data_IF_040010892273
#
_entry.id   IF_040010892273
#
_cell.length_a   1.000
_cell.length_b   1.000
_cell.length_c   1.000
_cell.angle_alpha   90.00
_cell.angle_beta   90.00
_cell.angle_gamma   90.00
#
_symmetry.space_group_name_H-M   'P 1'
#
loop_
_entity.id
_entity.type
_entity.pdbx_description
1 polymer ?
#
# COMPACT_ATOMS: atom_id res chain seq x y z
N UNK A 1 -70.40 37.29 48.67
CA UNK A 1 -71.35 37.23 49.36
C UNK A 1 -70.64 36.30 50.29
N UNK A 2 -70.36 36.57 51.30
CA UNK A 2 -70.21 35.47 52.69
C UNK A 2 -71.64 35.54 53.65
N UNK A 3 -72.18 34.43 54.12
CA UNK A 3 -71.82 35.10 55.59
C UNK A 3 -71.44 33.28 56.39
N UNK A 4 -71.17 33.55 57.45
CA UNK A 4 -70.90 34.03 58.56
C UNK A 4 -70.99 32.75 59.67
N UNK A 5 -69.91 33.16 60.63
CA UNK A 5 -69.46 31.98 61.37
C UNK A 5 -70.50 32.44 62.73
N UNK A 6 -70.74 31.29 63.46
CA UNK A 6 -71.14 31.19 65.18
C UNK A 6 -72.20 30.52 65.34
N UNK A 7 -72.50 29.82 66.36
CA UNK A 7 -73.39 29.40 67.69
C UNK A 7 -73.95 27.79 66.87
N UNK A 8 -73.18 26.51 67.71
CA UNK A 8 -73.48 26.36 69.06
C UNK A 8 -72.70 25.58 70.24
N UNK A 9 -72.35 26.01 70.80
CA UNK A 9 -71.74 26.23 72.46
C UNK A 9 -72.98 25.36 73.15
N UNK A 10 -73.21 24.62 73.78
CA UNK A 10 -74.18 24.22 75.21
C UNK A 10 -74.38 22.59 74.90
N UNK A 11 -73.62 21.82 76.16
CA UNK A 11 -73.75 21.84 77.34
C UNK A 11 -74.42 20.18 77.52
N UNK A 12 -73.38 19.13 77.76
CA UNK A 12 -74.23 18.57 79.18
C UNK A 12 -72.97 18.19 80.15
N UNK A 13 -73.13 17.91 81.05
CA UNK A 13 -72.40 17.50 82.47
C UNK A 13 -72.37 16.23 82.75
N UNK A 14 -71.57 15.44 83.28
CA UNK A 14 -71.69 14.13 83.26
C UNK A 14 -71.90 13.89 85.08
N UNK A 15 -72.60 12.59 84.73
CA UNK A 15 -73.05 11.84 85.84
C UNK A 15 -72.01 10.65 86.76
N UNK A 16 -72.30 11.49 87.33
CA UNK A 16 -70.91 10.36 88.50
C UNK A 16 -71.18 8.70 88.76
N UNK A 17 -70.36 8.26 89.04
CA UNK A 17 -69.85 6.17 88.37
C UNK A 17 -70.67 5.94 90.28
N UNK A 18 -71.20 4.82 89.95
CA UNK A 18 -71.36 3.87 91.08
C UNK A 18 -69.87 3.15 91.56
N UNK A 19 -70.04 2.46 92.75
CA UNK A 19 -68.75 2.17 93.81
C UNK A 19 -68.59 1.10 93.23
N UNK A 20 -67.01 0.63 93.16
CA UNK A 20 -66.36 -1.00 93.06
C UNK A 20 -66.92 -1.93 93.56
N UNK A 21 -66.93 -2.90 92.52
CA UNK A 21 -66.89 -4.19 93.36
C UNK A 21 -65.67 -4.96 93.21
N UNK A 22 -64.76 -5.22 94.30
CA UNK A 22 -63.83 -5.90 94.23
C UNK A 22 -64.37 -7.25 94.10
N UNK A 23 -63.06 -7.66 92.89
CA UNK A 23 -63.05 -8.86 92.08
C UNK A 23 -61.31 -8.83 92.25
N UNK A 24 -61.11 -10.02 92.84
CA UNK A 24 -59.90 -11.30 93.27
C UNK A 24 -58.88 -10.80 92.02
N UNK A 25 -57.83 -10.44 92.16
CA UNK A 25 -56.48 -10.52 91.36
C UNK A 25 -56.41 -12.40 90.80
N UNK A 26 -56.55 -12.68 90.16
CA UNK A 26 -55.87 -14.29 89.66
C UNK A 26 -54.80 -13.30 89.16
N UNK A 27 -53.71 -14.80 89.50
CA UNK A 27 -52.45 -14.20 88.66
C UNK A 27 -52.11 -14.63 87.08
N UNK A 28 -51.75 -13.89 86.68
CA UNK A 28 -51.64 -13.32 85.17
C UNK A 28 -50.51 -14.73 84.87
N UNK A 29 -50.73 -15.60 83.74
CA UNK A 29 -50.12 -16.82 82.98
C UNK A 29 -49.39 -16.38 82.46
N UNK A 30 -48.54 -15.24 83.01
CA UNK A 30 -47.28 -14.57 82.34
C UNK A 30 -46.21 -15.05 83.40
N UNK A 31 -46.17 -15.71 84.79
CA UNK A 31 -45.51 -16.13 85.93
C UNK A 31 -44.61 -17.82 85.52
N UNK A 32 -44.90 -18.62 84.85
CA UNK A 32 -44.33 -19.96 84.59
C UNK A 32 -43.16 -19.83 83.72
N UNK A 33 -41.84 -20.26 84.27
CA UNK A 33 -40.66 -20.12 83.95
C UNK A 33 -40.73 -20.57 82.40
N UNK A 34 -41.47 -21.74 81.91
CA UNK A 34 -41.64 -22.40 80.57
C UNK A 34 -42.14 -20.68 79.80
N UNK A 35 -43.04 -20.07 79.86
CA UNK A 35 -43.28 -19.54 79.24
C UNK A 35 -42.22 -18.26 78.77
N UNK A 36 -41.81 -18.18 79.68
CA UNK A 36 -40.60 -17.10 79.77
C UNK A 36 -39.70 -17.74 78.78
N UNK A 37 -39.00 -18.85 79.08
CA UNK A 37 -38.21 -19.84 77.95
C UNK A 37 -38.46 -19.38 76.48
N UNK A 38 -39.83 -20.24 76.27
CA UNK A 38 -40.14 -19.78 74.93
C UNK A 38 -40.42 -18.55 74.34
N UNK A 39 -41.06 -17.66 74.88
CA UNK A 39 -41.02 -15.97 74.67
C UNK A 39 -39.48 -15.64 74.12
N UNK A 40 -38.43 -16.07 74.80
CA UNK A 40 -36.80 -15.42 74.80
C UNK A 40 -36.38 -16.63 73.62
N UNK A 41 -37.11 -17.95 73.36
CA UNK A 41 -36.86 -18.81 72.11
C UNK A 41 -37.37 -17.99 70.56
N UNK A 42 -38.63 -17.54 70.91
CA UNK A 42 -39.06 -17.04 69.72
C UNK A 42 -38.35 -15.37 69.37
N UNK A 43 -38.06 -14.91 70.36
CA UNK A 43 -37.80 -13.18 70.02
C UNK A 43 -36.14 -13.43 69.53
N UNK A 44 -35.51 -14.68 70.13
CA UNK A 44 -33.97 -14.96 69.73
C UNK A 44 -33.72 -15.53 68.24
N UNK A 45 -35.16 -16.10 67.95
CA UNK A 45 -35.52 -16.69 66.41
C UNK A 45 -35.76 -15.96 65.54
N UNK A 46 -36.46 -14.54 66.13
CA UNK A 46 -37.29 -13.34 65.18
C UNK A 46 -35.38 -12.46 64.86
N UNK A 47 -34.74 -12.36 66.20
CA UNK A 47 -33.69 -11.62 66.37
C UNK A 47 -32.73 -12.68 65.12
N UNK A 48 -32.58 -14.10 64.96
CA UNK A 48 -32.09 -14.69 64.16
C UNK A 48 -32.24 -14.47 62.62
N UNK A 49 -33.38 -14.21 62.32
CA UNK A 49 -34.04 -14.13 60.85
C UNK A 49 -33.84 -12.57 60.83
N UNK A 50 -33.99 -11.42 61.41
CA UNK A 50 -33.76 -9.88 61.02
C UNK A 50 -32.32 -9.35 60.77
N UNK A 51 -31.29 -10.14 61.70
CA UNK A 51 -30.42 -9.96 61.68
C UNK A 51 -30.25 -10.65 59.71
N UNK A 52 -30.15 -12.13 59.71
CA UNK A 52 -30.04 -12.82 58.25
C UNK A 52 -30.90 -11.90 57.17
N UNK A 53 -32.03 -11.10 57.14
CA UNK A 53 -32.78 -10.23 56.76
C UNK A 53 -31.87 -9.07 55.93
N UNK A 54 -31.26 -8.77 57.90
CA UNK A 54 -30.38 -7.23 57.68
C UNK A 54 -29.27 -7.09 56.37
N UNK A 55 -28.56 -9.26 56.93
CA UNK A 55 -27.04 -8.76 56.38
C UNK A 55 -27.37 -9.31 54.86
N UNK A 56 -28.39 -9.84 54.51
CA UNK A 56 -28.84 -9.92 53.02
C UNK A 56 -29.61 -8.85 51.91
N UNK A 57 -30.05 -7.71 52.94
CA UNK A 57 -30.06 -6.66 51.92
C UNK A 57 -29.16 -6.14 52.28
N UNK A 58 -28.05 -6.25 53.36
CA UNK A 58 -27.18 -4.64 53.28
C UNK A 58 -26.19 -5.16 52.33
N UNK A 59 -25.40 -6.24 51.66
CA UNK A 59 -24.75 -6.73 51.24
C UNK A 59 -25.54 -6.47 49.88
N UNK A 60 -26.39 -5.81 49.25
CA UNK A 60 -27.35 -6.22 48.13
C UNK A 60 -27.77 -4.17 47.64
N UNK A 61 -26.72 -3.79 46.26
CA UNK A 61 -27.02 -2.24 45.70
C UNK A 61 -28.57 -2.77 44.84
N UNK A 62 -29.35 -2.28 44.70
CA UNK A 62 -30.42 -2.60 43.55
C UNK A 62 -30.49 -1.08 43.10
N UNK A 63 -30.87 -1.45 41.53
CA UNK A 63 -31.36 -0.11 40.56
C UNK A 63 -32.62 -0.49 40.15
N UNK A 64 -33.28 -0.04 40.06
CA UNK A 64 -34.61 0.14 38.70
C UNK A 64 -34.20 0.89 37.60
N UNK A 65 -33.36 1.83 37.64
CA UNK A 65 -32.90 2.37 36.30
C UNK A 65 -31.85 2.06 35.42
N UNK A 66 -32.00 0.69 34.72
CA UNK A 66 -31.33 -0.03 34.32
C UNK A 66 -32.06 -0.45 33.03
N UNK A 67 -31.43 -0.78 31.59
CA UNK A 67 -31.78 -0.86 30.63
C UNK A 67 -30.72 -2.07 29.58
N UNK A 68 -30.92 -2.73 28.85
CA UNK A 68 -30.09 -3.57 28.27
C UNK A 68 -29.67 -2.74 27.06
N UNK A 69 -28.88 -3.02 26.76
CA UNK A 69 -28.15 -1.69 25.51
C UNK A 69 -27.42 -2.92 24.91
N UNK A 70 -26.56 -2.54 23.62
CA UNK A 70 -26.02 -3.22 22.81
C UNK A 70 -26.00 -2.52 21.06
N UNK A 71 -24.77 -2.78 20.82
CA UNK A 71 -24.11 -2.67 19.45
C UNK A 71 -25.15 -2.29 18.09
N UNK A 72 -25.52 -0.91 18.36
CA UNK A 72 -26.44 -0.38 16.79
C UNK A 72 -25.45 -0.28 15.52
N UNK A 73 -25.38 -1.17 14.56
CA UNK A 73 -25.04 -0.82 13.03
C UNK A 73 -25.46 -0.23 12.43
N UNK A 74 -25.08 0.88 11.57
CA UNK A 74 -25.73 1.75 10.91
C UNK A 74 -24.97 0.96 9.31
N UNK A 75 -26.17 0.23 8.44
CA UNK A 75 -25.82 -0.16 7.04
C UNK A 75 -26.15 1.16 6.38
N UNK A 76 -25.06 1.73 5.28
CA UNK A 76 -24.82 2.79 4.46
C UNK A 76 -24.62 2.33 2.95
N UNK A 77 -25.14 3.08 2.07
CA UNK A 77 -24.69 3.05 0.92
C UNK A 77 -23.24 4.13 0.95
N UNK A 78 -22.32 2.70 -0.10
CA UNK A 78 -20.95 3.77 0.02
C UNK A 78 -21.08 4.23 -1.24
N UNK A 79 -21.55 4.13 -2.86
CA UNK A 79 -21.95 4.16 -4.09
C UNK A 79 -23.46 5.37 -4.14
N UNK A 80 -23.75 6.21 -5.23
CA UNK A 80 -24.83 6.57 -5.61
C UNK A 80 -25.61 5.63 -6.88
N UNK A 81 -26.58 5.51 -7.13
CA UNK A 81 -27.48 4.64 -7.48
C UNK A 81 -28.80 4.77 -7.43
N UNK A 82 -29.46 3.91 -8.31
CA UNK A 82 -30.76 3.50 -7.93
C UNK A 82 -31.01 2.19 -7.59
N UNK A 83 -31.84 1.89 -6.41
CA UNK A 83 -32.41 0.50 -5.89
C UNK A 83 -33.22 -0.16 -6.85
N UNK A 84 -32.81 -1.77 -7.33
CA UNK A 84 -33.19 -1.95 -8.07
C UNK A 84 -33.81 -3.00 -7.28
N UNK A 85 -33.75 -3.24 -6.36
CA UNK A 85 -33.98 -4.38 -4.90
C UNK A 85 -33.94 -4.31 -3.59
N UNK A 86 -34.61 -4.63 -2.80
CA UNK A 86 -34.48 -4.91 -1.03
C UNK A 86 -35.25 -6.05 -1.13
N UNK A 87 -34.34 -6.41 -0.35
CA UNK A 87 -34.02 -8.17 -0.23
C UNK A 87 -34.85 -8.95 1.11
N UNK A 88 -35.02 -7.74 1.99
CA UNK A 88 -35.24 -7.47 3.37
C UNK A 88 -36.27 -6.92 3.84
N UNK A 89 -36.71 -7.61 4.65
CA UNK A 89 -38.19 -6.71 5.54
C UNK A 89 -37.87 -6.37 6.61
N UNK A 90 -38.46 -5.26 7.39
CA UNK A 90 -38.51 -4.79 8.95
C UNK A 90 -38.30 -5.97 9.87
N UNK A 91 -37.27 -6.19 11.02
CA UNK A 91 -37.65 -6.92 12.05
C UNK A 91 -37.09 -8.28 11.42
N UNK A 92 -36.81 -8.23 10.20
CA UNK A 92 -36.27 -10.07 9.72
C UNK A 92 -34.58 -10.38 10.52
N UNK A 93 -34.54 -11.32 10.55
CA UNK A 93 -33.09 -11.77 11.22
C UNK A 93 -32.22 -12.26 9.90
N UNK A 94 -30.80 -11.14 9.82
CA UNK A 94 -29.98 -11.99 8.49
C UNK A 94 -28.62 -12.33 9.04
N UNK A 95 -27.90 -12.97 8.41
CA UNK A 95 -26.39 -13.17 8.69
C UNK A 95 -25.60 -12.71 7.86
N UNK A 96 -24.34 -12.38 8.62
CA UNK A 96 -23.03 -11.46 7.92
C UNK A 96 -23.10 -11.99 6.86
N UNK A 97 -22.91 -10.69 5.63
CA UNK A 97 -22.54 -11.32 4.55
C UNK A 97 -24.06 -11.92 3.05
N UNK A 98 -25.32 -11.84 4.14
CA UNK A 98 -26.24 -11.88 3.12
C UNK A 98 -26.88 -10.45 2.98
N UNK A 99 -26.90 -10.63 1.21
CA UNK A 99 -27.05 -9.55 0.78
C UNK A 99 -28.46 -8.75 0.98
N UNK A 100 -28.58 -7.36 1.02
CA UNK A 100 -29.52 -6.89 1.56
C UNK A 100 -30.47 -5.84 0.91
N UNK A 101 -29.43 -5.04 -0.57
CA UNK A 101 -30.05 -4.38 -1.03
C UNK A 101 -29.15 -4.55 -2.43
N UNK A 102 -29.29 -4.24 -3.58
CA UNK A 102 -28.75 -4.37 -5.09
C UNK A 102 -29.31 -3.31 -5.66
N UNK A 103 -28.37 -2.14 -5.72
CA UNK A 103 -28.43 -1.22 -6.70
C UNK A 103 -28.14 -1.54 -8.09
N UNK A 104 -28.82 -0.51 -8.77
CA UNK A 104 -28.78 -1.07 -10.67
C UNK A 104 -27.13 -0.82 -10.72
N UNK A 105 -26.21 -1.73 -10.85
CA UNK A 105 -24.84 -2.30 -11.52
C UNK A 105 -24.81 -1.79 -12.64
N UNK A 106 -25.81 -1.39 -13.59
CA UNK A 106 -25.18 -0.91 -14.69
C UNK A 106 -24.21 -0.50 -15.59
N UNK A 107 -24.21 1.07 -14.97
CA UNK A 107 -23.39 1.93 -15.52
C UNK A 107 -21.94 1.05 -14.33
N UNK A 108 -21.89 0.75 -13.46
CA UNK A 108 -20.21 0.37 -12.48
C UNK A 108 -20.24 -1.13 -13.09
N UNK A 109 -21.03 -1.71 -14.20
CA UNK A 109 -20.52 -2.90 -14.98
C UNK A 109 -19.85 -2.24 -16.32
N UNK A 110 -20.79 -1.32 -16.82
CA UNK A 110 -20.27 -0.66 -17.65
C UNK A 110 -18.54 -0.10 -17.70
N UNK A 111 -18.04 1.19 -16.37
CA UNK A 111 -17.09 1.62 -15.81
C UNK A 111 -16.28 0.03 -15.91
N UNK A 112 -16.51 -0.99 -15.15
CA UNK A 112 -15.57 -1.87 -15.45
C UNK A 112 -15.21 -2.78 -16.52
N UNK A 113 -16.07 -2.90 -17.36
CA UNK A 113 -15.71 -3.63 -18.78
C UNK A 113 -15.14 -2.29 -19.51
N UNK A 114 -14.93 -0.89 -19.82
CA UNK A 114 -13.86 -0.08 -20.29
C UNK A 114 -12.71 0.20 -19.29
N UNK A 115 -12.48 -0.38 -18.04
CA UNK A 115 -11.12 -0.44 -17.26
C UNK A 115 -10.76 -1.76 -17.63
N UNK A 116 -11.46 -2.89 -17.69
CA UNK A 116 -10.54 -3.80 -18.37
C UNK A 116 -9.90 -3.71 -19.77
N UNK A 117 -10.59 -3.22 -20.51
CA UNK A 117 -10.44 -2.91 -21.96
C UNK A 117 -9.33 -1.74 -22.33
N UNK A 118 -9.36 -0.84 -21.26
CA UNK A 118 -7.79 -0.22 -21.32
C UNK A 118 -6.62 -0.70 -20.72
N UNK A 119 -6.76 -1.85 -19.66
CA UNK A 119 -5.62 -2.63 -18.98
C UNK A 119 -5.33 -3.47 -20.35
N UNK A 120 -6.08 -4.31 -20.81
CA UNK A 120 -6.22 -5.27 -22.44
C UNK A 120 -5.44 -4.28 -23.29
N UNK A 121 -5.44 -3.25 -23.63
CA UNK A 121 -4.60 -2.42 -24.35
C UNK A 121 -3.02 -1.64 -23.97
N UNK A 122 -2.77 -1.71 -22.36
CA UNK A 122 -1.60 -1.06 -21.98
C UNK A 122 -0.94 -2.48 -22.20
N UNK A 123 -1.58 -3.58 -21.59
CA UNK A 123 -0.57 -4.70 -21.53
C UNK A 123 -0.03 -5.57 -22.97
N UNK A 124 -0.93 -5.18 -24.46
CA UNK A 124 -0.70 -4.92 -25.74
C UNK A 124 0.85 -4.65 -25.77
N UNK A 125 0.53 -3.01 -25.47
CA UNK A 125 1.33 -2.03 -25.93
C UNK A 125 2.93 -2.44 -24.95
N UNK A 126 2.46 -2.86 -23.62
CA UNK A 126 3.84 -3.49 -23.02
C UNK A 126 4.58 -4.93 -23.65
N UNK A 127 4.14 -6.07 -24.43
CA UNK A 127 4.22 -6.57 -25.19
C UNK A 127 5.39 -6.20 -25.95
N UNK A 128 4.58 -5.45 -26.88
CA UNK A 128 5.25 -5.07 -28.24
C UNK A 128 6.60 -3.67 -27.61
N UNK A 129 6.32 -3.47 -26.49
CA UNK A 129 7.43 -2.78 -26.15
C UNK A 129 8.66 -3.37 -25.25
N UNK A 130 8.31 -4.82 -25.01
CA UNK A 130 9.06 -5.98 -24.28
C UNK A 130 9.91 -6.76 -25.71
N UNK A 131 9.18 -6.86 -26.92
CA UNK A 131 9.66 -7.34 -27.88
C UNK A 131 10.47 -6.58 -28.80
N UNK A 132 10.55 -5.49 -28.77
CA UNK A 132 11.49 -4.16 -28.93
C UNK A 132 13.00 -4.24 -28.42
N UNK A 133 13.04 -4.47 -27.41
CA UNK A 133 14.11 -4.33 -26.50
C UNK A 133 14.82 -5.64 -27.10
N UNK A 134 15.06 -7.24 -26.96
CA UNK A 134 15.61 -7.39 -27.27
C UNK A 134 15.79 -7.89 -29.00
N UNK A 135 14.91 -7.43 -29.86
CA UNK A 135 15.34 -6.66 -30.97
C UNK A 135 16.06 -5.73 -31.83
N UNK A 136 16.04 -4.45 -30.60
CA UNK A 136 17.10 -3.84 -31.25
C UNK A 136 18.41 -4.40 -30.56
N UNK A 137 18.43 -4.54 -29.17
CA UNK A 137 19.57 -5.08 -28.70
C UNK A 137 20.86 -5.48 -29.94
N UNK A 138 19.65 -7.31 -30.78
CA UNK A 138 20.60 -7.75 -31.65
C UNK A 138 20.55 -7.36 -32.65
N UNK A 139 19.72 -5.95 -33.55
CA UNK A 139 20.27 -5.61 -34.48
C UNK A 139 21.41 -4.53 -34.29
N UNK A 140 21.56 -3.48 -33.28
CA UNK A 140 22.52 -2.90 -32.55
C UNK A 140 23.99 -3.62 -32.27
N UNK A 141 23.82 -4.72 -31.78
CA UNK A 141 25.52 -5.93 -31.89
C UNK A 141 25.75 -6.91 -33.02
N UNK A 142 24.52 -6.87 -33.90
CA UNK A 142 25.05 -7.02 -35.63
C UNK A 142 25.39 -6.41 -36.22
N UNK A 143 25.26 -4.94 -35.80
CA UNK A 143 25.55 -3.76 -36.72
C UNK A 143 26.85 -3.35 -35.93
N UNK A 144 27.51 -3.22 -35.02
CA UNK A 144 28.69 -3.13 -34.41
C UNK A 144 29.74 -4.08 -34.48
N UNK A 145 29.27 -5.56 -34.31
CA UNK A 145 30.10 -6.44 -34.89
C UNK A 145 30.66 -6.47 -36.17
N UNK A 146 29.44 -6.03 -37.52
CA UNK A 146 30.05 -5.61 -38.89
C UNK A 146 30.90 -4.59 -38.91
N UNK A 147 30.56 -3.62 -38.39
CA UNK A 147 31.24 -2.07 -38.62
C UNK A 147 33.06 -3.42 -37.87
N UNK A 148 32.99 -3.23 -36.22
CA UNK A 148 34.13 -4.29 -36.18
C UNK A 148 35.45 -5.18 -37.02
N UNK A 149 34.34 -5.87 -37.57
CA UNK A 149 34.67 -6.55 -38.80
C UNK A 149 35.26 -5.70 -39.97
N UNK A 150 34.85 -4.88 -40.71
CA UNK A 150 35.18 -3.93 -41.62
C UNK A 150 36.25 -2.79 -40.97
N UNK A 151 36.44 -2.55 -39.80
CA UNK A 151 37.63 -2.20 -38.88
C UNK A 151 38.55 -2.70 -39.37
N UNK A 152 38.62 -4.12 -38.99
CA UNK A 152 39.57 -5.07 -38.76
C UNK A 152 40.08 -5.50 -40.63
N UNK A 153 38.98 -5.53 -41.44
CA UNK A 153 39.63 -5.61 -42.59
C UNK A 153 40.27 -4.17 -43.92
N UNK A 154 39.71 -3.65 -43.12
CA UNK A 154 40.63 -1.73 -43.06
C UNK A 154 41.81 -1.54 -42.91
N UNK A 155 42.44 -2.19 -41.63
CA UNK A 155 43.16 -2.39 -40.91
C UNK A 155 44.58 -2.88 -41.34
N UNK A 156 43.90 -4.05 -41.98
CA UNK A 156 44.43 -5.18 -42.54
C UNK A 156 45.51 -4.78 -44.27
N UNK A 157 44.40 -4.40 -44.76
CA UNK A 157 45.25 -3.64 -45.99
C UNK A 157 45.73 -2.57 -45.84
N UNK A 158 45.80 -1.74 -44.85
CA UNK A 158 46.67 -0.75 -44.65
C UNK A 158 48.08 -1.07 -44.05
N UNK A 159 48.21 -2.61 -43.22
CA UNK A 159 49.75 -2.74 -42.84
C UNK A 159 50.05 -3.71 -43.71
N UNK A 160 49.27 -4.02 -44.68
CA UNK A 160 49.56 -4.60 -46.33
C UNK A 160 50.39 -2.85 -47.27
N UNK A 161 49.48 -2.32 -47.07
CA UNK A 161 50.07 -0.98 -47.71
C UNK A 161 51.40 0.09 -46.97
N UNK A 162 51.52 -0.64 -46.18
CA UNK A 162 52.81 0.28 -45.27
C UNK A 162 54.09 -0.52 -45.33
N UNK A 163 53.50 -2.03 -45.28
CA UNK A 163 55.10 -3.08 -45.48
C UNK A 163 55.54 -2.88 -47.07
N UNK A 164 54.28 -2.33 -47.78
CA UNK A 164 54.98 -2.01 -49.14
C UNK A 164 55.74 -1.04 -49.09
N UNK A 165 55.32 0.17 -48.70
CA UNK A 165 55.65 1.54 -48.41
C UNK A 165 57.07 1.20 -47.54
N UNK A 166 57.21 0.75 -46.90
CA UNK A 166 58.67 0.71 -45.75
C UNK A 166 59.63 -0.74 -47.19
N UNK A 167 59.52 -1.38 -47.49
CA UNK A 167 59.81 -2.17 -48.80
C UNK A 167 60.84 -0.92 -49.27
N UNK A 168 59.62 -0.12 -50.39
CA UNK A 168 59.82 0.45 -51.57
C UNK A 168 61.08 1.50 -51.36
N UNK A 169 60.93 2.66 -50.05
CA UNK A 169 61.33 3.23 -49.57
C UNK A 169 62.46 2.93 -48.61
N UNK A 170 62.83 1.94 -47.66
CA UNK A 170 63.92 1.53 -47.00
C UNK A 170 64.58 0.60 -48.41
N UNK A 171 64.45 -0.44 -48.60
CA UNK A 171 65.54 -1.87 -49.34
C UNK A 171 65.49 -1.25 -50.90
N UNK A 172 64.50 -0.88 -51.54
CA UNK A 172 65.04 -0.64 -53.12
C UNK A 172 65.60 0.65 -53.04
N UNK A 173 65.22 1.55 -52.31
CA UNK A 173 65.78 2.87 -52.53
C UNK A 173 67.83 2.77 -51.83
N UNK A 174 67.71 2.06 -50.87
CA UNK A 174 69.34 1.37 -50.42
C UNK A 174 69.96 0.70 -51.37
N UNK A 175 68.90 -0.18 -52.13
CA UNK A 175 69.80 -0.82 -53.07
C UNK A 175 69.99 0.42 -54.32
N UNK A 176 69.06 0.86 -55.01
CA UNK A 176 69.50 1.98 -56.30
C UNK A 176 70.54 2.59 -55.67
N UNK A 177 70.41 3.27 -55.02
CA UNK A 177 71.65 4.44 -54.29
C UNK A 177 72.90 3.67 -54.10
N UNK A 178 72.98 2.55 -53.62
CA UNK A 178 74.55 1.57 -53.79
C UNK A 178 74.80 1.13 -54.78
N UNK A 179 73.93 0.80 -56.03
CA UNK A 179 74.14 0.70 -57.87
C UNK A 179 74.72 1.75 -58.25
N UNK A 180 74.10 3.32 -57.72
CA UNK A 180 74.46 4.25 -58.25
C UNK A 180 75.90 4.63 -57.69
N UNK A 181 76.22 4.31 -56.53
CA UNK A 181 77.60 4.88 -56.15
C UNK A 181 78.85 3.63 -56.34
N UNK A 182 78.64 2.19 -56.98
CA UNK A 182 78.79 1.09 -57.49
C UNK A 182 79.49 1.82 -59.53
N UNK A 183 78.52 2.08 -60.28
CA UNK A 183 78.64 2.49 -61.02
C UNK A 183 79.89 4.05 -61.28
N UNK A 184 78.97 4.95 -60.36
CA UNK A 184 80.10 6.55 -60.34
C UNK A 184 81.89 5.82 -60.31
N UNK A 185 81.76 4.97 -59.28
CA UNK A 185 82.79 4.91 -59.04
C UNK A 185 83.44 4.08 -60.29
N UNK A 186 83.00 3.41 -61.10
CA UNK A 186 83.58 2.32 -62.20
C UNK A 186 83.52 3.44 -63.68
N UNK A 187 82.38 4.36 -63.59
CA UNK A 187 82.78 5.42 -64.62
C UNK A 187 83.69 6.54 -64.60
N UNK A 188 84.17 6.73 -63.32
CA UNK A 188 85.57 7.91 -62.85
C UNK A 188 86.70 7.15 -62.88
N UNK A 189 87.08 5.57 -62.81
CA UNK A 189 87.43 4.83 -63.40
C UNK A 189 88.07 4.89 -64.62
N UNK A 190 87.05 4.53 -65.32
CA UNK A 190 87.08 4.56 -67.32
C UNK A 190 87.60 5.84 -67.49
N UNK A 191 86.60 7.14 -67.16
CA UNK A 191 87.21 8.46 -67.83
C UNK A 191 88.69 8.65 -66.62
N UNK A 192 89.24 8.42 -65.45
CA UNK A 192 90.21 8.08 -65.33
C UNK A 192 91.85 7.98 -66.54
N UNK A 193 91.06 6.57 -67.17
CA UNK A 193 92.11 5.62 -67.92
C UNK A 193 91.83 6.36 -69.16
N UNK A 194 90.66 6.91 -69.54
CA UNK A 194 91.04 7.60 -71.20
C UNK A 194 91.31 8.80 -70.70
N UNK A 195 91.70 9.41 -70.42
CA UNK A 195 92.10 10.80 -69.48
C UNK A 195 93.90 10.44 -69.77
N UNK A 196 94.08 9.41 -69.01
CA UNK A 196 95.76 8.91 -68.65
C UNK A 196 96.18 8.53 -70.51
N UNK A 197 94.83 7.46 -71.49
CA UNK A 197 95.36 7.87 -72.52
C UNK A 197 95.67 9.02 -74.12
N UNK A 198 94.44 9.96 -73.74
CA UNK A 198 94.50 10.59 -74.49
C UNK A 198 95.70 11.59 -74.73
N UNK A 199 96.68 11.42 -73.99
CA UNK A 199 97.97 12.32 -74.58
C UNK A 199 98.71 11.56 -74.95
N UNK A 200 98.84 9.77 -74.53
CA UNK A 200 99.65 8.70 -75.33
C UNK A 200 99.27 8.63 -76.48
N UNK A 201 97.72 8.50 -76.55
CA UNK A 201 97.92 8.65 -78.42
C UNK A 201 97.93 10.20 -79.37
N UNK A 202 98.25 11.32 -78.65
CA UNK A 202 98.38 12.21 -79.20
C UNK A 202 100.31 12.18 -79.13
N UNK A 203 100.73 11.14 -78.99
CA UNK A 203 102.31 11.22 -78.88
C UNK A 203 102.39 10.04 -79.24
N UNK A 204 101.90 9.42 -80.33
CA UNK A 204 101.38 7.77 -80.97
C UNK A 204 102.15 7.00 -80.28
N UNK A 205 102.55 6.94 -79.03
CA UNK A 205 102.77 5.96 -77.95
C UNK A 205 102.01 4.78 -77.85
N UNK A 206 100.45 4.59 -78.10
CA UNK A 206 99.45 3.64 -78.16
C UNK A 206 98.97 3.79 -79.17
N UNK A 207 98.36 2.53 -79.83
CA UNK A 207 97.40 2.49 -81.32
C UNK A 207 96.57 3.00 -80.96
N UNK A 208 95.77 3.69 -82.40
CA UNK A 208 94.01 4.14 -82.06
C UNK A 208 92.73 3.31 -81.73
N UNK A 209 93.30 2.33 -81.94
CA UNK A 209 92.42 0.65 -81.69
C UNK A 209 92.29 0.95 -80.12
N UNK A 210 93.54 1.14 -79.50
CA UNK A 210 93.86 1.21 -77.48
C UNK A 210 93.09 1.81 -77.45
N UNK A 211 93.21 3.13 -77.90
CA UNK A 211 92.50 4.55 -77.19
C UNK A 211 90.66 4.39 -77.87
N UNK A 212 90.53 3.65 -78.64
CA UNK A 212 88.99 3.50 -79.52
C UNK A 212 88.25 2.46 -78.46
N UNK A 213 88.81 1.79 -77.96
CA UNK A 213 88.65 1.11 -76.65
C UNK A 213 88.24 1.28 -75.33
N UNK A 214 89.59 2.38 -75.06
CA UNK A 214 88.95 3.13 -73.91
C UNK A 214 88.37 3.94 -73.67
N UNK A 215 88.06 4.98 -75.48
CA UNK A 215 86.51 5.58 -75.03
C UNK A 215 85.65 4.96 -74.98
N UNK A 216 85.70 3.67 -76.06
CA UNK A 216 84.16 3.44 -75.83
C UNK A 216 83.51 2.06 -74.39
N UNK A 217 84.75 2.15 -73.85
CA UNK A 217 84.80 1.41 -72.44
C UNK A 217 84.00 2.89 -71.20
N UNK A 218 84.81 3.68 -71.71
CA UNK A 218 84.17 4.99 -70.90
C UNK A 218 82.84 5.37 -71.10
N UNK A 219 82.35 5.65 -72.23
CA UNK A 219 80.99 5.67 -72.77
C UNK A 219 79.92 5.09 -72.14
N UNK A 220 80.57 3.59 -72.42
CA UNK A 220 79.77 2.15 -71.51
C UNK A 220 79.27 2.60 -70.03
N UNK A 221 80.79 2.80 -69.62
CA UNK A 221 80.62 2.72 -67.96
C UNK A 221 79.75 4.07 -67.69
N UNK A 222 79.59 5.61 -68.69
CA UNK A 222 78.72 6.48 -68.65
C UNK A 222 77.56 6.31 -69.31
N UNK A 223 76.86 5.06 -69.95
CA UNK A 223 76.17 5.31 -70.00
C UNK A 223 74.84 4.02 -69.01
N UNK A 224 76.04 3.29 -68.66
CA UNK A 224 75.55 2.36 -66.96
C UNK A 224 74.91 3.36 -66.16
N UNK A 225 76.01 4.19 -65.52
CA UNK A 225 76.35 5.23 -64.45
C UNK A 225 74.30 6.04 -64.61
N UNK A 226 74.07 6.19 -66.28
CA UNK A 226 73.26 7.39 -66.64
C UNK A 226 71.72 6.11 -65.73
N UNK A 227 72.07 4.90 -66.67
CA UNK A 227 71.08 4.06 -66.47
C UNK A 227 71.06 3.47 -65.08
N UNK A 228 71.21 3.62 -64.38
CA UNK A 228 71.14 3.76 -62.56
C UNK A 228 70.83 4.80 -62.37
N UNK A 229 70.69 5.96 -62.61
CA UNK A 229 70.44 6.91 -62.15
C UNK A 229 68.58 7.04 -62.52
N UNK A 230 68.58 6.26 -63.81
CA UNK A 230 66.88 6.88 -63.89
C UNK A 230 66.33 5.42 -63.20
N UNK A 231 67.26 4.32 -62.83
CA UNK A 231 66.68 2.87 -61.80
C UNK A 231 66.11 4.25 -60.56
N UNK A 232 66.97 4.75 -59.95
CA UNK A 232 67.10 5.37 -58.75
C UNK A 232 65.50 6.27 -58.78
N UNK A 233 65.33 7.62 -59.95
CA UNK A 233 64.70 8.04 -60.43
C UNK A 233 63.22 6.94 -60.11
N UNK A 234 63.43 5.94 -60.95
CA UNK A 234 61.85 5.28 -60.86
C UNK A 234 61.83 4.29 -59.79
N UNK A 235 62.76 3.79 -58.85
CA UNK A 235 62.68 3.48 -56.98
C UNK A 235 61.84 4.56 -56.51
N UNK A 236 61.89 6.09 -56.60
CA UNK A 236 61.83 7.23 -55.93
C UNK A 236 60.15 7.18 -56.34
N UNK A 237 59.58 7.56 -57.19
CA UNK A 237 58.29 7.68 -57.65
C UNK A 237 57.79 6.22 -56.93
N UNK A 238 58.03 4.64 -57.30
CA UNK A 238 57.52 3.89 -56.71
C UNK A 238 57.35 3.93 -55.28
N UNK A 239 57.96 4.51 -54.58
CA UNK A 239 58.09 4.93 -52.98
C UNK A 239 56.86 5.34 -53.12
N UNK A 240 56.60 6.82 -53.63
CA UNK A 240 55.77 7.70 -53.59
C UNK A 240 54.45 7.46 -53.97
N UNK A 241 54.25 6.34 -54.95
CA UNK A 241 53.23 5.75 -55.47
C UNK A 241 52.68 4.84 -54.11
N UNK A 242 54.02 4.32 -53.40
CA UNK A 242 53.90 3.14 -52.54
C UNK A 242 53.03 4.02 -51.08
N UNK A 243 53.13 5.34 -50.82
CA UNK A 243 53.18 6.04 -49.78
C UNK A 243 51.49 7.14 -49.64
N UNK A 244 51.42 7.28 -51.36
CA UNK A 244 50.43 7.70 -51.45
C UNK A 244 48.71 6.45 -51.68
N UNK A 245 49.24 5.36 -51.65
CA UNK A 245 48.42 3.79 -51.46
C UNK A 245 48.07 3.49 -50.24
N UNK A 246 49.31 3.84 -49.46
CA UNK A 246 49.38 3.78 -47.54
C UNK A 246 48.47 4.66 -47.20
N UNK A 247 48.49 5.79 -47.67
CA UNK A 247 47.94 7.61 -47.13
C UNK A 247 45.91 6.88 -47.33
N UNK A 248 46.02 6.36 -48.51
CA UNK A 248 44.70 6.03 -48.94
C UNK A 248 43.85 5.00 -48.41
N UNK A 249 44.93 4.14 -47.96
CA UNK A 249 44.57 3.09 -46.56
C UNK A 249 43.54 3.27 -45.32
N UNK A 250 45.23 4.45 -44.96
CA UNK A 250 45.15 5.20 -43.76
C UNK A 250 43.57 5.79 -43.49
N UNK A 251 42.74 6.86 -44.98
CA UNK A 251 42.09 6.91 -45.13
C UNK A 251 40.58 6.25 -44.66
N UNK A 252 41.17 5.30 -45.16
CA UNK A 252 39.53 4.32 -44.78
C UNK A 252 39.72 3.26 -43.60
N UNK A 253 40.96 3.29 -42.75
CA UNK A 253 40.83 3.11 -42.06
C UNK A 253 40.08 3.94 -40.71
N UNK A 254 40.30 4.99 -41.14
CA UNK A 254 39.72 6.61 -40.40
C UNK A 254 37.97 6.21 -40.36
N UNK A 255 37.73 6.28 -41.47
CA UNK A 255 35.88 6.05 -42.31
C UNK A 255 35.82 4.87 -41.47
N UNK A 256 36.60 3.80 -40.86
CA UNK A 256 35.83 2.22 -40.52
C UNK A 256 35.42 3.01 -39.04
N UNK A 257 37.00 3.43 -38.43
CA UNK A 257 36.46 3.64 -37.21
C UNK A 257 35.55 4.80 -36.50
N UNK A 258 34.90 5.84 -37.76
CA UNK A 258 33.92 6.83 -37.73
C UNK A 258 32.51 5.59 -37.38
N UNK A 259 32.69 4.32 -38.33
CA UNK A 259 31.77 3.84 -38.48
C UNK A 259 31.17 2.34 -37.11
N UNK A 260 32.55 2.42 -36.59
CA UNK A 260 32.28 1.81 -35.17
C UNK A 260 31.85 2.58 -34.16
N UNK A 261 32.21 3.64 -34.30
CA UNK A 261 31.75 4.95 -32.69
C UNK A 261 30.27 5.10 -33.40
N UNK A 262 30.05 5.32 -34.41
CA UNK A 262 28.33 5.34 -34.82
C UNK A 262 27.75 3.93 -34.29
N UNK A 263 28.09 2.79 -34.82
CA UNK A 263 27.64 1.70 -34.36
C UNK A 263 27.02 1.62 -32.80
N UNK A 264 28.65 2.03 -32.21
CA UNK A 264 28.63 2.30 -30.57
C UNK A 264 27.47 2.86 -29.77
N UNK A 265 27.56 4.09 -30.78
CA UNK A 265 26.44 5.45 -30.21
C UNK A 265 24.70 4.81 -30.26
N UNK A 266 24.72 3.99 -31.42
CA UNK A 266 23.73 3.15 -31.62
C UNK A 266 22.96 2.19 -30.19
N UNK A 267 24.01 1.81 -29.82
CA UNK A 267 23.87 0.88 -28.45
C UNK A 267 22.88 1.77 -27.68
N UNK A 268 22.69 3.08 -27.51
CA UNK A 268 21.68 3.88 -26.71
C UNK A 268 20.29 3.43 -26.73
N UNK A 269 20.30 3.29 -28.17
CA UNK A 269 19.14 3.04 -28.01
C UNK A 269 18.26 1.84 -27.77
N UNK A 270 19.10 0.67 -27.29
CA UNK A 270 18.90 -0.05 -26.69
C UNK A 270 18.10 0.16 -25.39
N UNK A 271 18.88 1.37 -24.24
CA UNK A 271 18.94 2.39 -22.98
C UNK A 271 17.42 2.84 -23.29
N UNK A 272 17.08 3.36 -24.16
CA UNK A 272 15.56 4.18 -24.83
C UNK A 272 14.56 3.25 -24.83
N UNK A 273 14.99 2.20 -25.86
CA UNK A 273 14.00 1.25 -25.74
C UNK A 273 13.44 0.46 -23.87
N UNK A 274 14.57 0.31 -23.59
CA UNK A 274 14.39 -0.33 -22.36
C UNK A 274 13.82 0.34 -21.20
N UNK A 275 13.49 1.79 -21.21
CA UNK A 275 13.01 2.83 -21.06
C UNK A 275 11.68 2.81 -21.43
N UNK A 276 11.34 2.59 -22.63
CA UNK A 276 10.17 2.85 -23.34
C UNK A 276 9.28 1.72 -22.69
N UNK A 277 9.93 0.57 -22.58
CA UNK A 277 9.31 -0.97 -21.94
C UNK A 277 8.76 -0.96 -20.56
N UNK A 278 9.93 -0.08 -19.56
CA UNK A 278 9.30 0.18 -18.29
C UNK A 278 8.29 0.84 -17.95
N UNK A 279 8.37 1.84 -18.65
CA UNK A 279 7.32 3.07 -18.67
C UNK A 279 5.66 2.35 -19.49
N UNK A 280 5.80 1.35 -20.92
CA UNK A 280 4.86 0.49 -20.23
C UNK A 280 4.44 0.01 -19.66
N UNK A 281 5.06 -1.07 -19.15
CA UNK A 281 4.83 -1.77 -17.67
C UNK A 281 4.53 -0.70 -16.65
N UNK A 282 4.90 0.80 -16.35
CA UNK A 282 4.51 0.70 -15.53
C UNK A 282 2.73 1.71 -16.17
N UNK A 283 2.69 1.69 -17.01
CA UNK A 283 1.05 2.09 -17.86
C UNK A 283 0.15 0.94 -17.41
N UNK A 284 0.58 -0.19 -17.39
CA UNK A 284 -0.15 -1.81 -17.48
C UNK A 284 -0.78 -1.63 -15.82
N UNK A 285 0.40 -1.22 -15.25
CA UNK A 285 0.03 -1.25 -13.36
C UNK A 285 -1.00 -0.56 -13.18
N UNK A 286 -0.78 0.92 -13.78
CA UNK A 286 -1.53 2.14 -13.57
C UNK A 286 -3.30 1.53 -14.34
N UNK A 287 -3.00 1.14 -15.44
CA UNK A 287 -4.60 0.46 -15.81
C UNK A 287 -4.96 -0.27 -15.06
N UNK A 288 -4.14 -1.30 -14.35
CA UNK A 288 -5.21 -2.42 -13.34
C UNK A 288 -5.44 -1.46 -11.79
N UNK A 289 -4.90 -0.63 -11.51
CA UNK A 289 -5.47 -0.14 -10.26
C UNK A 289 -6.70 0.65 -10.62
N UNK A 290 -6.88 0.95 -12.19
CA UNK A 290 -8.00 1.21 -12.35
C UNK A 290 -9.60 0.54 -12.47
N UNK A 291 -8.98 -0.62 -13.03
CA UNK A 291 -9.24 -1.80 -12.90
C UNK A 291 -9.98 -2.15 -11.19
N UNK A 292 -9.37 -2.43 -10.41
CA UNK A 292 -9.56 -2.73 -9.04
C UNK A 292 -10.31 -1.73 -8.68
N UNK A 293 -9.63 -0.38 -8.98
CA UNK A 293 -10.85 0.83 -8.46
C UNK A 293 -12.36 0.47 -8.78
N UNK A 294 -12.59 0.49 -10.31
CA UNK A 294 -13.62 0.41 -10.80
C UNK A 294 -14.51 -1.38 -10.30
N UNK A 295 -13.93 -2.47 -10.10
CA UNK A 295 -14.40 -3.53 -9.66
C UNK A 295 -14.72 -3.50 -8.15
N UNK A 296 -14.31 -2.66 -6.96
CA UNK A 296 -14.54 -2.10 -6.06
C UNK A 296 -15.57 -1.42 -5.94
N UNK A 297 -16.25 -0.45 -6.80
CA UNK A 297 -17.42 0.73 -7.25
C UNK A 297 -18.25 -0.21 -7.26
N UNK A 298 -18.16 -1.60 -8.66
CA UNK A 298 -19.17 -2.36 -8.58
C UNK A 298 -19.19 -2.85 -7.37
N UNK A 299 -18.52 -3.45 -6.10
CA UNK A 299 -19.10 -4.33 -5.34
C UNK A 299 -19.62 -3.85 -4.14
N UNK A 300 -19.78 -2.09 -4.62
CA UNK A 300 -20.50 -1.54 -3.45
C UNK A 300 -21.86 -1.57 -4.06
N UNK A 301 -22.07 -2.01 -4.97
CA UNK A 301 -23.94 -1.46 -5.37
C UNK A 301 -24.63 -3.07 -5.27
N UNK A 302 -23.87 -3.98 -4.28
CA UNK A 302 -24.33 -5.03 -3.67
C UNK A 302 -24.02 -4.92 -1.96
N UNK A 303 -25.05 -4.44 -1.53
CA UNK A 303 -25.19 -4.15 0.12
C UNK A 303 -25.28 -5.50 0.81
N UNK A 304 -24.28 -5.64 1.27
CA UNK A 304 -24.50 -6.72 2.33
C UNK A 304 -24.47 -6.65 4.10
N UNK A 305 -25.02 -7.28 4.74
CA UNK A 305 -24.38 -7.71 6.30
C UNK A 305 -23.40 -7.39 6.72
N UNK A 306 -23.06 -6.15 7.32
CA UNK A 306 -21.83 -6.73 7.83
C UNK A 306 -21.70 -7.55 9.29
N UNK A 307 -22.71 -7.97 9.82
CA UNK A 307 -22.84 -8.43 10.72
C UNK A 307 -24.26 -9.49 10.87
N UNK A 308 -24.34 -10.28 11.89
CA UNK A 308 -25.46 -10.84 11.90
C UNK A 308 -26.08 -10.17 12.59
N UNK A 309 -27.74 -10.06 12.66
CA UNK A 309 -28.62 -9.46 13.89
C UNK A 309 -30.06 -9.51 12.93
N UNK A 310 -30.11 -8.42 13.73
CA UNK A 310 -32.15 -8.05 13.14
C UNK A 310 -32.61 -6.62 12.39
N UNK A 311 -32.65 -6.77 11.23
CA UNK A 311 -32.75 -5.55 10.60
C UNK A 311 -33.96 -4.58 11.16
N UNK A 312 -33.40 -3.12 11.48
CA UNK A 312 -34.24 -2.79 12.41
C UNK A 312 -34.21 -1.07 11.34
N UNK A 313 -35.26 -0.51 11.76
CA UNK A 313 -35.47 1.26 10.60
C UNK A 313 -34.86 0.90 9.74
N UNK A 314 -35.68 0.35 8.54
CA UNK A 314 -35.94 0.16 6.98
C UNK A 314 -36.03 1.46 6.32
N UNK A 315 -35.20 2.18 6.23
CA UNK A 315 -35.47 3.84 5.37
C UNK A 315 -35.31 3.77 3.65
N UNK A 316 -35.28 2.53 3.01
CA UNK A 316 -34.68 2.29 1.64
C UNK A 316 -36.05 1.37 0.97
N UNK A 317 -36.52 2.00 -0.15
CA UNK A 317 -37.50 1.24 -0.96
C UNK A 317 -37.16 1.28 -2.74
N UNK A 318 -37.63 0.19 -3.13
CA UNK A 318 -37.16 -0.12 -4.60
C UNK A 318 -37.51 0.82 -5.74
N UNK A 319 -36.55 1.86 -6.56
CA UNK A 319 -36.57 2.77 -7.01
C UNK A 319 -35.96 4.45 -7.10
N UNK A 320 -35.57 3.99 -5.48
CA UNK A 320 -35.50 5.34 -4.54
C UNK A 320 -34.02 5.35 -4.84
N UNK A 321 -33.05 6.83 -5.26
CA UNK A 321 -32.38 6.93 -5.67
C UNK A 321 -31.10 7.30 -4.42
N UNK A 322 -30.25 6.36 -4.19
CA UNK A 322 -29.07 6.50 -2.94
C UNK A 322 -28.10 7.22 -3.27
N UNK A 323 -27.74 8.13 -1.74
CA UNK A 323 -26.83 9.25 -1.72
C UNK A 323 -25.53 8.49 -1.17
N UNK A 324 -24.04 8.72 -1.37
CA UNK A 324 -22.89 8.09 -0.55
C UNK A 324 -23.39 8.89 0.61
N UNK A 325 -22.80 7.34 1.88
CA UNK A 325 -23.18 7.95 3.94
C UNK A 325 -24.65 8.15 3.92
N UNK A 326 -25.68 7.72 3.08
CA UNK A 326 -27.32 7.68 2.91
C UNK A 326 -27.53 6.01 4.06
N UNK A 327 -28.19 6.15 5.01
CA UNK A 327 -28.19 4.91 6.14
C UNK A 327 -29.80 4.08 5.41
N UNK A 328 -29.48 3.20 5.45
CA UNK A 328 -30.30 1.96 4.54
C UNK A 328 -30.94 1.65 5.90
N UNK A 329 -30.63 1.20 6.36
CA UNK A 329 -30.71 0.03 7.95
C UNK A 329 -29.98 0.20 8.55
N UNK A 330 -30.77 -0.02 9.86
CA UNK A 330 -29.56 -0.53 11.65
C UNK A 330 -29.79 -1.81 11.94
N UNK A 331 -28.96 -2.66 12.16
CA UNK A 331 -28.65 -4.13 12.27
C UNK A 331 -28.74 -4.23 13.93
N UNK A 332 -29.21 -4.55 14.27
CA UNK A 332 -28.83 -5.07 15.99
C UNK A 332 -28.73 -6.12 15.87
N UNK A 333 -27.22 -6.83 16.86
CA UNK A 333 -26.86 -7.97 16.94
C UNK A 333 -27.52 -8.52 18.02
N UNK A 334 -28.13 -9.63 18.32
CA UNK A 334 -28.90 -9.94 19.47
C UNK A 334 -28.15 -10.69 20.62
N UNK A 335 -26.96 -11.33 19.90
CA UNK A 335 -26.29 -11.63 21.30
C UNK A 335 -24.66 -10.80 21.53
N UNK A 336 -24.81 -9.59 21.28
CA UNK A 336 -23.41 -9.02 21.81
C UNK A 336 -25.06 -7.57 22.74
N UNK A 337 -24.95 -7.92 23.75
CA UNK A 337 -25.93 -7.14 24.70
C UNK A 337 -24.80 -6.86 25.69
N UNK A 338 -25.66 -5.96 26.57
CA UNK A 338 -25.37 -5.71 27.92
C UNK A 338 -26.09 -4.68 28.96
N UNK A 339 -25.93 -4.72 30.18
CA UNK A 339 -26.68 -4.57 30.84
C UNK A 339 -26.17 -2.34 30.89
N UNK A 340 -26.42 -1.56 30.84
CA UNK A 340 -26.59 -0.09 31.43
C UNK A 340 -26.98 0.32 32.44
N UNK A 341 -26.88 0.15 33.56
CA UNK A 341 -27.37 0.24 35.29
C UNK A 341 -26.87 1.55 35.74
N UNK A 342 -28.13 2.72 35.44
CA UNK A 342 -27.41 3.54 36.59
C UNK A 342 -27.65 4.14 37.87
N UNK A 343 -26.66 3.38 39.01
CA UNK A 343 -26.71 3.88 40.36
C UNK A 343 -26.90 5.15 40.69
N UNK A 344 -27.19 5.28 41.85
CA UNK A 344 -26.86 6.98 42.81
C UNK A 344 -25.37 6.85 43.16
N UNK A 345 -25.51 7.82 43.54
CA UNK A 345 -23.97 8.67 43.51
C UNK A 345 -23.73 8.13 44.99
N UNK A 346 -24.52 8.07 45.65
CA UNK A 346 -24.26 6.90 47.37
C UNK A 346 -24.27 5.74 47.15
N UNK A 347 -24.51 5.08 46.42
CA UNK A 347 -24.99 4.14 46.47
C UNK A 347 -23.14 3.27 45.75
N UNK A 348 -22.43 3.75 44.78
CA UNK A 348 -21.46 3.38 43.92
C UNK A 348 -19.75 3.21 45.06
N UNK A 349 -19.80 3.53 46.01
CA UNK A 349 -18.83 3.35 47.02
C UNK A 349 -18.62 1.37 47.71
N UNK A 350 -19.94 1.09 46.96
CA UNK A 350 -20.04 -0.68 47.34
C UNK A 350 -19.90 -1.26 45.96
N UNK A 351 -19.91 -0.65 44.96
CA UNK A 351 -19.62 -1.38 43.58
C UNK A 351 -18.34 -1.22 42.93
N UNK A 352 -17.89 -2.11 42.59
CA UNK A 352 -16.55 -2.19 41.82
C UNK A 352 -16.27 -3.31 40.48
N UNK A 353 -16.13 -3.16 39.86
CA UNK A 353 -15.53 -4.37 38.70
C UNK A 353 -15.49 -5.49 39.11
N UNK A 354 -15.96 -6.30 38.35
CA UNK A 354 -15.95 -7.97 38.74
C UNK A 354 -16.78 -8.70 39.83
N UNK A 355 -17.41 -7.51 40.38
CA UNK A 355 -19.10 -7.89 41.56
C UNK A 355 -20.46 -8.57 39.81
N UNK A 356 -20.05 -9.80 41.24
CA UNK A 356 -21.75 -10.55 40.32
C UNK A 356 -22.57 -9.18 40.55
N UNK A 357 -23.73 -9.89 39.50
CA UNK A 357 -25.06 -8.84 39.24
C UNK A 357 -26.10 -9.85 39.07
N UNK A 358 -27.24 -9.88 39.45
CA UNK A 358 -28.53 -10.25 38.90
C UNK A 358 -29.31 -9.39 38.45
N UNK A 359 -29.54 -9.68 37.33
CA UNK A 359 -30.51 -8.84 36.32
C UNK A 359 -32.12 -9.10 36.24
N UNK A 360 -32.78 -8.97 36.54
CA UNK A 360 -33.63 -9.77 36.55
C UNK A 360 -34.53 -8.71 35.74
N UNK A 361 -34.96 -9.41 34.26
CA UNK A 361 -35.81 -8.61 32.77
C UNK A 361 -37.49 -8.18 33.53
N UNK A 362 -37.81 -7.58 33.06
CA UNK A 362 -39.45 -6.91 33.13
C UNK A 362 -40.33 -7.66 32.45
N UNK A 363 -39.55 -8.07 30.99
CA UNK A 363 -40.58 -8.49 29.95
C UNK A 363 -41.20 -9.64 30.27
N UNK A 364 -40.05 -10.75 31.13
CA UNK A 364 -39.89 -12.34 30.91
C UNK A 364 -40.23 -12.48 32.19
N UNK A 365 -39.63 -11.75 33.40
CA UNK A 365 -39.55 -11.97 34.78
C UNK A 365 -38.49 -12.80 35.19
N UNK A 366 -37.82 -13.06 34.35
CA UNK A 366 -36.31 -14.54 34.34
C UNK A 366 -35.43 -13.16 35.01
N UNK A 367 -34.60 -13.97 35.79
CA UNK A 367 -33.27 -13.67 35.80
C UNK A 367 -32.14 -14.27 35.63
N UNK A 368 -31.06 -13.07 35.22
CA UNK A 368 -29.61 -13.49 34.40
C UNK A 368 -28.28 -13.10 35.20
N UNK A 369 -27.61 -14.13 35.62
CA UNK A 369 -26.83 -13.60 36.09
C UNK A 369 -25.69 -12.77 35.20
N UNK A 370 -24.83 -11.85 35.68
CA UNK A 370 -23.82 -10.98 34.85
C UNK A 370 -22.72 -10.52 35.74
N UNK A 371 -21.69 -9.87 35.46
CA UNK A 371 -20.79 -9.05 35.98
C UNK A 371 -20.85 -7.65 36.07
N UNK A 372 -20.30 -6.76 36.78
CA UNK A 372 -19.98 -5.82 36.56
C UNK A 372 -18.39 -5.21 35.83
N UNK A 373 -18.50 -4.80 34.77
CA UNK A 373 -17.37 -4.75 33.77
C UNK A 373 -17.01 -3.62 33.80
N UNK A 374 -17.12 -2.37 34.32
CA UNK A 374 -16.72 -0.93 34.28
C UNK A 374 -17.84 -0.09 34.91
N UNK A 375 -17.63 1.33 35.46
CA UNK A 375 -18.05 2.24 36.58
C UNK A 375 -17.89 3.26 35.25
N UNK A 376 -19.05 3.95 34.58
CA UNK A 376 -18.42 5.21 33.63
C UNK A 376 -17.73 6.32 34.85
N UNK A 377 -16.95 7.19 34.14
CA UNK A 377 -15.84 8.08 34.71
C UNK A 377 -16.75 9.37 34.94
N UNK A 378 -18.15 9.43 34.35
CA UNK A 378 -19.10 11.01 34.44
C UNK A 378 -20.46 10.25 34.90
N UNK A 379 -21.34 11.41 35.33
CA UNK A 379 -23.06 10.60 35.67
C UNK A 379 -23.26 10.86 34.14
N UNK A 380 -24.46 10.08 34.25
CA UNK A 380 -25.54 10.65 32.93
C UNK A 380 -25.87 11.54 32.70
N UNK A 381 -26.01 12.54 33.17
CA UNK A 381 -26.74 14.30 33.35
C UNK A 381 -25.25 14.82 32.51
N UNK A 382 -24.00 14.56 33.05
CA UNK A 382 -23.04 14.38 31.48
C UNK A 382 -22.69 14.57 30.54
N UNK A 383 -22.98 13.13 30.22
CA UNK A 383 -22.65 12.53 29.16
C UNK A 383 -24.05 12.37 27.97
N UNK A 384 -25.22 13.15 28.51
CA UNK A 384 -26.72 13.43 27.93
C UNK A 384 -26.19 14.69 26.85
N UNK A 385 -26.49 14.43 25.61
CA UNK A 385 -26.73 14.93 24.89
C UNK A 385 -26.81 16.65 24.47
N UNK A 386 -28.06 16.72 25.54
CA UNK A 386 -28.69 18.42 26.86
C UNK A 386 -28.76 18.00 27.66
N UNK A 387 -27.61 18.67 28.48
CA UNK A 387 -27.66 18.16 29.73
C UNK A 387 -28.33 19.33 30.08
N UNK A 388 -29.36 18.85 31.49
CA UNK A 388 -30.31 19.69 32.00
C UNK A 388 -29.56 21.02 32.65
N UNK A 389 -29.72 21.64 32.17
CA UNK A 389 -29.40 23.20 33.04
C UNK A 389 -30.53 24.04 33.59
N UNK A 390 -29.99 24.44 34.70
CA UNK A 390 -31.21 24.83 35.35
C UNK A 390 -31.47 26.63 35.14
N UNK A 391 -32.11 26.74 34.44
CA UNK A 391 -32.81 28.20 33.70
C UNK A 391 -32.90 29.40 34.42
N UNK A 392 -32.89 28.93 36.50
CA UNK A 392 -32.77 30.00 37.17
C UNK A 392 -31.76 30.18 37.64
N UNK A 393 -30.37 29.67 37.49
CA UNK A 393 -29.21 29.88 38.35
C UNK A 393 -29.16 29.54 39.64
N UNK A 394 -30.48 28.87 40.17
CA UNK A 394 -29.95 28.59 41.55
C UNK A 394 -29.49 26.80 41.65
N UNK A 395 -28.38 26.47 41.90
CA UNK A 395 -27.60 25.05 42.29
C UNK A 395 -28.53 24.44 43.10
N UNK A 396 -29.29 23.47 42.82
CA UNK A 396 -30.04 22.13 43.72
C UNK A 396 -29.26 21.06 43.84
N UNK A 397 -28.44 20.90 45.22
CA UNK A 397 -27.92 19.35 44.96
C UNK A 397 -29.17 18.58 44.74
N UNK A 398 -28.97 17.54 43.39
CA UNK A 398 -29.65 16.62 42.94
C UNK A 398 -28.91 15.33 43.27
N UNK A 399 -29.42 14.23 43.68
CA UNK A 399 -28.56 13.19 43.31
C UNK A 399 -28.14 12.98 42.41
N UNK A 400 -27.21 12.69 41.70
CA UNK A 400 -26.78 12.20 40.48
C UNK A 400 -26.60 10.70 40.33
N UNK A 401 -27.06 10.12 39.01
CA UNK A 401 -26.81 8.77 38.81
C UNK A 401 -25.68 8.30 37.80
N UNK A 402 -24.92 7.56 38.21
CA UNK A 402 -23.45 7.25 37.25
C UNK A 402 -24.06 5.87 36.42
N UNK A 403 -23.40 5.41 35.78
CA UNK A 403 -23.66 4.50 34.58
C UNK A 403 -22.82 3.36 35.09
N UNK A 404 -23.24 1.94 34.88
CA UNK A 404 -22.35 1.43 35.18
C UNK A 404 -23.20 -0.04 34.56
N UNK A 405 -21.74 -0.36 33.79
CA UNK A 405 -21.91 -1.67 32.35
C UNK A 405 -21.60 -2.87 33.02
N UNK A 406 -22.77 -3.98 33.38
CA UNK A 406 -22.86 -5.21 33.19
C UNK A 406 -23.07 -6.30 32.44
N UNK A 407 -21.83 -7.08 32.04
CA UNK A 407 -21.96 -7.89 31.01
C UNK A 407 -22.49 -9.28 31.42
N UNK A 408 -23.39 -9.44 30.79
CA UNK A 408 -23.92 -11.24 30.84
C UNK A 408 -23.06 -12.33 30.84
N UNK A 409 -23.32 -13.05 32.12
CA UNK A 409 -22.40 -14.34 31.75
C UNK A 409 -22.76 -15.29 30.61
N UNK A 410 -23.86 -15.59 30.36
CA UNK A 410 -24.92 -16.16 29.43
C UNK A 410 -26.21 -16.03 29.11
N UNK A 411 -26.80 -15.86 27.87
CA UNK A 411 -27.82 -15.59 27.79
C UNK A 411 -28.27 -17.32 26.62
N UNK A 412 -29.22 -18.16 27.01
CA UNK A 412 -29.86 -18.75 26.42
C UNK A 412 -30.74 -18.64 25.21
N UNK A 413 -29.83 -18.70 24.22
CA UNK A 413 -30.66 -18.26 23.04
C UNK A 413 -32.38 -18.66 22.71
N UNK A 414 -32.95 -19.84 23.42
CA UNK A 414 -34.22 -20.12 23.25
C UNK A 414 -35.64 -19.51 24.17
N UNK A 415 -34.96 -18.91 25.29
CA UNK A 415 -35.64 -18.19 26.42
C UNK A 415 -35.94 -17.23 26.20
N UNK A 416 -35.12 -15.87 26.23
CA UNK A 416 -35.18 -14.91 26.29
C UNK A 416 -34.24 -13.82 25.35
N UNK A 417 -34.76 -13.26 24.15
CA UNK A 417 -34.08 -12.69 23.32
C UNK A 417 -34.18 -11.08 24.15
N UNK A 418 -32.95 -10.76 24.83
CA UNK A 418 -32.50 -9.14 24.77
C UNK A 418 -32.60 -7.99 23.85
N UNK A 419 -33.57 -7.36 23.86
CA UNK A 419 -33.51 -6.53 23.03
C UNK A 419 -33.13 -4.96 23.42
N UNK A 420 -31.86 -4.26 22.85
CA UNK A 420 -31.58 -2.89 23.17
C UNK A 420 -33.26 -1.60 23.52
N UNK A 421 -32.81 -1.29 24.53
CA UNK A 421 -34.03 -0.75 25.30
C UNK A 421 -35.10 -1.30 26.15
N UNK A 422 -35.02 -2.55 26.01
CA UNK A 422 -35.68 -3.61 27.48
C UNK A 422 -35.35 -3.08 29.21
N UNK A 423 -36.00 -2.80 29.81
CA UNK A 423 -36.17 -2.23 31.08
C UNK A 423 -35.70 -3.53 31.79
N UNK A 424 -34.95 -3.56 32.68
CA UNK A 424 -34.53 -4.35 33.54
C UNK A 424 -34.02 -4.21 34.68
N UNK A 425 -34.30 -4.73 36.03
CA UNK A 425 -33.84 -4.07 37.65
C UNK A 425 -32.34 -4.90 37.75
N UNK A 426 -31.64 -4.29 37.73
CA UNK A 426 -29.82 -4.85 38.41
C UNK A 426 -29.91 -4.72 39.38
N UNK A 427 -29.86 -5.94 40.38
CA UNK A 427 -28.96 -6.19 41.80
C UNK A 427 -27.33 -6.72 41.98
N UNK A 428 -26.72 -5.91 42.07
CA UNK A 428 -25.31 -6.10 42.15
C UNK A 428 -24.90 -6.32 43.68
N UNK A 429 -24.07 -7.81 43.48
CA UNK A 429 -24.07 -8.73 44.85
C UNK A 429 -22.21 -7.34 45.21
N UNK A 430 -22.89 -6.59 46.59
CA UNK A 430 -21.38 -6.44 47.23
C UNK A 430 -21.17 -6.81 48.58
N UNK A 431 -19.52 -7.56 48.77
CA UNK A 431 -18.97 -7.92 49.36
C UNK A 431 -19.16 -6.93 50.68
#
# INVERSE_FOLDING_TARGET
>A
MEPNIAEIEKELIPAAPPPAAENGRQPGRWAAPGFRRAVLGVAAAVGVVIVGLILHYHNRVTTDDAQVDGHITPVASKVYGNVAEVLVTDNQQVKAGQVLVRIDARDYQAKAAQAKAALALAESQARAADVGVPWTTETTASGSSGAEAQLAAAQAEYDKARATYEKDSNAELAYARANIAAREASSDRARADLGRMKPLVAKAEISQQQFDAYSAAARVAESELEGAKEKLASAQKGAEIAQAAMLAQQAKVAQARAAVEQATANHKQVSIRTADAASARAAVQAARANVDAAELQLSYTTIAAPIDGVVTKKSVEPGQILQPGQGLFVLIPLHDVWVTANFKETQLEKIRPGQTAEIKVDTYGETFTGRVDSVAGATGARLSLLPPENATGNFVKVVQRIPVKIVLDAIPPEKAILRPGMNVVATVMTK
#
